data_IF_944851332630
#
_entry.id   IF_944851332630
#
_cell.length_a   1.000
_cell.length_b   1.000
_cell.length_c   1.000
_cell.angle_alpha   90.00
_cell.angle_beta   90.00
_cell.angle_gamma   90.00
#
_symmetry.space_group_name_H-M   'P 1'
#
loop_
_entity.id
_entity.type
_entity.pdbx_description
1 polymer ?
#
# COMPACT_ATOMS: atom_id res chain seq x y z
N UNK A 1 14.21 -8.17 -6.51
CA UNK A 1 13.74 -7.88 -5.00
C UNK A 1 12.88 -6.74 -4.84
N UNK A 2 11.25 -6.61 -4.73
CA UNK A 2 10.86 -5.82 -4.66
C UNK A 2 10.94 -5.99 -2.52
N UNK A 3 11.01 -4.22 -2.96
CA UNK A 3 10.70 -3.79 -1.44
C UNK A 3 8.96 -3.58 -1.27
N UNK A 4 8.83 -4.20 0.39
CA UNK A 4 7.64 -3.74 0.75
C UNK A 4 7.25 -2.44 1.08
N UNK A 5 6.33 -1.45 1.29
CA UNK A 5 6.16 -0.50 1.65
C UNK A 5 5.74 -1.03 3.36
N UNK A 6 6.31 -0.71 4.09
CA UNK A 6 6.37 -1.41 5.65
C UNK A 6 4.88 -1.84 6.22
N UNK A 7 4.25 -2.49 6.14
CA UNK A 7 3.20 -3.18 7.30
C UNK A 7 2.98 -4.61 6.75
N UNK A 8 3.45 -5.03 5.38
CA UNK A 8 2.93 -6.37 4.88
C UNK A 8 4.24 -7.54 4.72
N UNK A 9 4.88 -7.49 5.08
CA UNK A 9 5.95 -8.50 5.27
C UNK A 9 7.34 -7.90 5.82
N UNK A 10 8.18 -8.91 6.30
CA UNK A 10 9.35 -9.54 6.61
C UNK A 10 10.73 -7.83 5.96
N UNK A 11 11.28 -7.56 6.85
CA UNK A 11 12.56 -7.06 6.51
C UNK A 11 12.95 -8.08 5.64
N UNK A 12 13.43 -7.80 4.35
CA UNK A 12 14.33 -9.17 3.74
C UNK A 12 15.62 -8.42 4.23
N UNK A 13 16.13 -9.13 4.94
CA UNK A 13 17.70 -9.02 5.67
C UNK A 13 18.76 -9.47 4.30
N UNK A 14 18.87 -8.24 3.87
CA UNK A 14 20.39 -8.00 2.81
C UNK A 14 21.02 -9.34 2.65
N UNK A 15 20.46 -10.63 1.71
CA UNK A 15 21.71 -11.55 2.04
C UNK A 15 22.63 -10.80 1.34
N UNK A 16 24.12 -10.65 2.46
CA UNK A 16 25.04 -10.68 1.94
C UNK A 16 25.76 -11.73 1.19
N UNK A 17 25.80 -11.70 -0.12
CA UNK A 17 26.08 -12.83 -0.87
C UNK A 17 27.62 -12.96 -1.02
N UNK A 18 28.04 -13.53 0.24
CA UNK A 18 29.47 -14.08 0.37
C UNK A 18 29.39 -15.40 -0.25
N UNK A 19 29.76 -15.51 -1.80
CA UNK A 19 30.11 -16.37 -2.49
C UNK A 19 31.53 -17.57 -2.09
N UNK A 20 31.14 -18.13 -1.32
CA UNK A 20 32.76 -18.84 -1.07
C UNK A 20 32.81 -20.24 -1.46
N UNK A 21 33.26 -20.44 -2.72
CA UNK A 21 33.48 -22.16 -2.93
C UNK A 21 33.82 -22.78 -1.89
N UNK A 22 33.04 -24.55 -2.08
CA UNK A 22 32.97 -25.18 -1.29
C UNK A 22 32.94 -26.67 -1.87
N UNK A 23 33.53 -27.57 -2.32
CA UNK A 23 33.68 -28.88 -2.93
C UNK A 23 33.01 -29.80 -2.86
N UNK A 24 32.13 -30.87 -3.44
CA UNK A 24 31.51 -31.57 -3.60
C UNK A 24 31.35 -33.04 -2.52
N UNK A 25 31.32 -33.77 -1.42
CA UNK A 25 31.19 -34.65 -0.98
C UNK A 25 29.32 -35.26 -1.35
N UNK A 26 29.63 -36.38 -2.27
CA UNK A 26 28.42 -37.40 -2.12
C UNK A 26 28.49 -38.28 -1.72
N UNK A 27 27.34 -38.54 -0.49
CA UNK A 27 26.60 -39.38 0.31
C UNK A 27 25.21 -39.04 1.10
N UNK A 28 24.01 -39.27 0.83
CA UNK A 28 23.13 -39.68 1.36
C UNK A 28 21.99 -38.62 1.28
N UNK A 29 21.58 -38.50 0.10
CA UNK A 29 20.80 -37.21 -0.21
C UNK A 29 19.15 -37.90 0.34
N UNK A 30 18.59 -38.61 1.32
CA UNK A 30 17.30 -38.99 1.75
C UNK A 30 17.33 -38.71 3.33
N UNK A 31 18.32 -38.66 4.32
CA UNK A 31 18.14 -38.05 6.01
C UNK A 31 18.31 -36.45 5.68
N UNK A 32 18.61 -35.88 4.40
CA UNK A 32 19.16 -34.45 4.39
C UNK A 32 17.62 -33.99 3.75
N UNK A 33 15.99 -34.37 3.50
CA UNK A 33 15.04 -33.72 2.93
C UNK A 33 14.00 -33.73 3.98
N UNK A 34 14.23 -34.79 5.32
CA UNK A 34 13.50 -34.64 6.34
C UNK A 34 13.72 -33.21 7.80
N UNK A 35 15.29 -33.54 7.81
CA UNK A 35 16.15 -32.21 8.66
C UNK A 35 15.74 -30.34 7.49
N UNK A 36 15.39 -30.57 6.65
CA UNK A 36 14.87 -30.15 5.74
C UNK A 36 13.74 -28.91 6.06
N UNK A 37 12.72 -30.14 6.12
CA UNK A 37 11.61 -29.84 6.05
C UNK A 37 10.91 -29.75 7.51
N UNK A 38 11.80 -30.28 8.70
CA UNK A 38 11.68 -29.43 9.80
C UNK A 38 12.18 -28.36 9.94
N UNK A 39 13.06 -27.76 9.49
CA UNK A 39 13.74 -26.63 9.45
C UNK A 39 12.77 -25.24 8.75
N UNK A 40 11.86 -25.57 7.88
CA UNK A 40 10.93 -24.80 7.41
C UNK A 40 9.83 -24.86 7.95
N UNK A 41 9.35 -26.17 8.83
CA UNK A 41 8.25 -25.69 9.50
C UNK A 41 8.40 -24.87 10.96
N UNK A 42 10.21 -24.90 11.42
CA UNK A 42 9.83 -23.44 12.72
C UNK A 42 10.23 -21.81 12.30
N UNK A 43 10.16 -21.91 10.94
CA UNK A 43 10.50 -20.81 10.69
C UNK A 43 9.22 -20.00 10.54
N UNK A 44 8.27 -20.59 9.79
CA UNK A 44 6.81 -19.92 9.68
C UNK A 44 6.15 -19.50 11.23
N UNK A 45 6.02 -19.58 11.81
CA UNK A 45 5.56 -19.12 13.31
C UNK A 45 6.19 -18.05 13.91
N UNK A 46 7.24 -17.56 13.22
CA UNK A 46 7.48 -16.11 14.08
C UNK A 46 7.31 -14.98 12.99
N UNK A 47 5.92 -14.51 13.16
CA UNK A 47 6.19 -13.25 13.01
C UNK A 47 4.56 -12.51 12.76
N UNK A 48 3.96 -13.25 12.71
CA UNK A 48 2.24 -12.87 12.53
C UNK A 48 2.46 -11.32 13.97
N UNK A 49 3.19 -11.33 14.81
CA UNK A 49 3.45 -10.83 16.21
C UNK A 49 4.66 -9.41 16.12
N UNK A 50 5.17 -10.04 14.58
CA UNK A 50 6.40 -8.66 14.23
C UNK A 50 6.12 -7.71 12.99
N UNK A 51 4.46 -7.97 13.05
CA UNK A 51 4.45 -6.70 11.79
C UNK A 51 3.75 -5.78 12.75
N UNK A 52 4.50 -4.25 12.32
CA UNK A 52 3.72 -3.05 13.02
C UNK A 52 2.48 -2.99 13.29
N UNK A 53 2.13 -2.50 14.05
CA UNK A 53 0.54 -2.04 14.55
C UNK A 53 0.16 -0.71 14.14
N UNK A 54 -0.65 0.05 13.33
CA UNK A 54 -0.90 1.03 12.42
C UNK A 54 -1.41 1.84 13.06
N UNK A 55 -2.02 1.46 14.09
CA UNK A 55 -2.35 2.77 15.12
C UNK A 55 -1.40 3.35 15.46
N UNK A 56 0.22 2.91 15.79
CA UNK A 56 0.75 3.62 16.15
C UNK A 56 1.72 4.38 15.40
N UNK A 57 1.54 4.77 14.16
CA UNK A 57 1.91 5.41 12.59
C UNK A 57 1.00 6.38 12.42
N UNK A 58 -0.36 6.42 13.28
CA UNK A 58 -0.96 7.83 12.82
C UNK A 58 -0.46 8.63 13.58
N UNK A 59 -0.45 9.89 12.58
CA UNK A 59 -0.09 11.22 12.37
C UNK A 59 -0.98 12.39 11.91
N UNK A 60 -1.88 12.65 12.77
CA UNK A 60 -2.80 13.86 12.33
C UNK A 60 -2.41 15.17 12.17
N UNK A 61 -1.18 15.44 12.56
CA UNK A 61 -0.79 17.21 12.27
C UNK A 61 0.01 16.95 10.86
N UNK A 62 0.64 15.86 10.90
CA UNK A 62 1.91 15.51 9.46
C UNK A 62 0.55 15.56 8.22
N UNK A 63 -0.28 14.73 8.43
CA UNK A 63 -1.37 14.39 7.18
C UNK A 63 -1.90 15.96 6.95
N UNK A 64 -2.03 16.92 7.81
CA UNK A 64 -2.64 18.18 7.68
C UNK A 64 -2.25 19.13 7.13
N UNK A 65 -0.50 18.88 7.48
CA UNK A 65 0.59 20.01 7.42
C UNK A 65 0.90 19.58 5.91
N UNK A 66 0.67 18.60 5.41
CA UNK A 66 1.67 17.95 3.91
C UNK A 66 0.78 17.82 2.95
N UNK A 67 -0.36 19.01 2.96
CA UNK A 67 -1.41 18.43 1.82
C UNK A 67 -1.16 18.20 0.24
N UNK A 68 0.40 18.71 0.11
CA UNK A 68 0.53 18.30 -1.01
C UNK A 68 1.65 17.23 -1.25
N UNK A 69 2.22 16.90 -0.59
CA UNK A 69 2.46 15.51 -0.16
C UNK A 69 1.87 14.38 -0.28
N UNK A 70 0.27 14.75 0.55
CA UNK A 70 -0.68 13.52 0.10
C UNK A 70 -1.69 13.70 -0.94
N UNK A 71 -1.58 14.53 -1.46
CA UNK A 71 -1.88 14.46 -2.99
C UNK A 71 -1.12 13.75 -3.93
N UNK A 72 0.33 13.60 -3.91
CA UNK A 72 1.23 13.21 -4.56
C UNK A 72 1.20 11.88 -4.34
N UNK A 73 0.99 11.22 -2.72
CA UNK A 73 0.92 10.04 -2.36
C UNK A 73 -0.26 9.02 -3.11
N UNK A 74 -1.70 10.03 -2.99
CA UNK A 74 -2.84 9.63 -3.55
C UNK A 74 -2.69 9.52 -5.32
N UNK A 75 -2.66 10.18 -5.66
CA UNK A 75 -1.83 9.94 -7.28
C UNK A 75 -1.34 8.74 -6.90
N UNK A 76 0.10 8.52 -6.52
CA UNK A 76 1.17 7.66 -6.94
C UNK A 76 0.80 6.46 -6.19
N UNK A 77 -0.32 6.14 -5.33
CA UNK A 77 -0.53 4.91 -4.96
C UNK A 77 -1.62 4.33 -5.31
N UNK A 78 -2.38 5.21 -6.28
CA UNK A 78 -3.87 4.90 -7.03
C UNK A 78 -4.18 4.88 -8.17
N UNK A 79 -2.88 5.66 -8.96
CA UNK A 79 -3.21 5.77 -10.48
C UNK A 79 -1.46 5.57 -11.31
N UNK A 80 -0.87 6.13 -10.12
CA UNK A 80 0.66 5.82 -10.61
C UNK A 80 1.63 4.64 -10.53
N UNK A 81 0.71 3.45 -10.16
CA UNK A 81 1.08 1.70 -9.88
C UNK A 81 0.48 0.91 -11.04
N UNK A 82 1.47 -0.46 -10.74
CA UNK A 82 1.10 -1.50 -11.55
C UNK A 82 0.57 -2.38 -10.92
N UNK A 83 -0.40 -3.42 -11.62
CA UNK A 83 -0.63 -5.12 -10.60
C UNK A 83 0.28 -5.53 -10.41
N UNK A 84 0.65 -6.20 -9.39
CA UNK A 84 1.67 -6.69 -8.96
C UNK A 84 0.72 -8.41 -9.28
N UNK A 85 -0.12 -8.45 -8.29
CA UNK A 85 -0.80 -9.31 -7.81
C UNK A 85 -2.19 -9.16 -7.40
N UNK A 86 -3.64 -9.94 -7.68
CA UNK A 86 -4.76 -10.06 -8.03
C UNK A 86 -5.23 -11.41 -6.91
N UNK A 87 -5.92 -11.24 -5.56
CA UNK A 87 -7.05 -11.80 -4.61
C UNK A 87 -8.49 -11.90 -5.00
N UNK A 88 -8.67 -13.12 -4.80
CA UNK A 88 -10.78 -13.22 -4.83
C UNK A 88 -11.04 -12.92 -3.80
N UNK A 89 -10.84 -11.78 -2.91
CA UNK A 89 -11.23 -11.45 -1.57
C UNK A 89 -10.76 -10.19 -1.10
N UNK A 90 -11.42 -9.28 -0.65
CA UNK A 90 -10.99 -8.04 0.41
C UNK A 90 -10.04 -7.75 1.65
N UNK A 91 -9.05 -7.13 1.52
CA UNK A 91 -8.79 -7.05 2.43
C UNK A 91 -9.37 -6.19 3.36
N UNK A 92 -9.39 -6.47 4.67
CA UNK A 92 -9.54 -5.63 6.34
C UNK A 92 -8.84 -4.29 6.77
N UNK A 93 -9.61 -3.40 7.21
CA UNK A 93 -9.51 -2.37 7.88
C UNK A 93 -8.88 -3.04 9.57
N UNK A 94 -6.87 -2.89 10.19
CA UNK A 94 -7.09 -3.20 11.23
C UNK A 94 -7.75 -2.06 12.08
N UNK A 95 -8.37 -0.58 11.96
CA UNK A 95 -8.97 -0.44 12.93
C UNK A 95 -10.03 -0.43 12.63
N UNK A 96 -10.68 -1.05 14.28
CA UNK A 96 -11.44 -1.68 15.14
C UNK A 96 -12.90 -0.61 14.94
N UNK A 97 -12.83 0.67 14.92
CA UNK A 97 -13.56 1.94 14.64
C UNK A 97 -14.26 2.06 13.27
N UNK A 98 -12.86 1.59 12.08
CA UNK A 98 -13.32 2.11 10.70
C UNK A 98 -15.04 1.45 10.68
N UNK A 99 -16.07 2.65 10.52
CA UNK A 99 -17.02 2.21 9.77
C UNK A 99 -16.69 2.49 8.30
N UNK A 100 -16.13 3.53 7.58
CA UNK A 100 -16.02 3.07 6.15
C UNK A 100 -15.85 1.98 5.44
N UNK A 101 -14.36 0.70 6.10
CA UNK A 101 -14.30 -0.58 5.75
C UNK A 101 -15.33 -1.39 6.38
N UNK A 102 -16.26 -0.96 7.36
CA UNK A 102 -16.94 -1.80 7.82
C UNK A 102 -18.11 -2.03 6.89
N UNK A 103 -18.91 -1.11 6.57
CA UNK A 103 -19.82 -1.02 5.37
C UNK A 103 -19.19 -0.93 3.60
N UNK A 104 -18.35 -0.98 3.52
CA UNK A 104 -18.05 -0.49 2.01
C UNK A 104 -16.38 -1.96 2.19
N UNK A 105 -16.36 -3.25 2.32
CA UNK A 105 -15.26 -3.92 1.88
C UNK A 105 -14.59 -3.55 0.62
N UNK A 106 -15.06 -3.25 -0.14
CA UNK A 106 -14.07 -3.24 -1.29
C UNK A 106 -13.25 -1.80 -1.18
N UNK A 107 -13.20 -0.88 -0.51
CA UNK A 107 -12.47 0.29 -0.03
C UNK A 107 -11.06 -0.58 0.41
N UNK A 108 -11.09 -1.33 0.46
CA UNK A 108 -9.48 -2.39 0.49
C UNK A 108 -8.62 -2.66 -0.74
N UNK A 109 -9.85 -2.81 -1.38
CA UNK A 109 -9.22 -3.56 -2.76
C UNK A 109 -9.28 -5.13 -2.49
N UNK A 110 -8.53 -5.76 -3.81
CA UNK A 110 -8.23 -6.94 -3.82
C UNK A 110 -7.01 -7.04 -4.57
N UNK A 111 -6.22 -6.11 -5.25
CA UNK A 111 -4.93 -5.89 -5.50
C UNK A 111 -3.64 -6.05 -4.92
N UNK A 112 -2.35 -6.13 -4.89
CA UNK A 112 -1.03 -5.80 -4.78
C UNK A 112 -0.65 -5.03 -5.78
N UNK A 113 -0.39 -4.24 -5.64
CA UNK A 113 0.72 -2.70 -6.74
C UNK A 113 1.77 -2.57 -6.23
N UNK A 114 2.36 -2.01 -7.56
CA UNK A 114 4.36 -2.03 -7.54
C UNK A 114 4.42 -1.06 -8.31
N UNK A 115 5.21 -0.45 -8.22
CA UNK A 115 6.30 0.61 -9.28
C UNK A 115 7.21 -0.40 -9.82
N UNK A 116 7.70 -1.80 -9.48
CA UNK A 116 8.91 -2.16 -9.95
C UNK A 116 10.00 -2.06 -8.61
N UNK A 117 9.83 -1.62 -7.51
CA UNK A 117 10.55 -0.90 -6.30
C UNK A 117 10.32 -1.54 -5.18
N UNK A 118 8.77 -0.82 -4.89
CA UNK A 118 8.06 -0.90 -3.96
C UNK A 118 6.90 -1.85 -3.71
N UNK A 119 6.37 -2.65 -2.96
CA UNK A 119 5.07 -3.53 -3.28
C UNK A 119 3.97 -2.98 -2.39
N UNK A 120 3.12 -2.14 -2.37
CA UNK A 120 1.80 -2.39 -1.39
C UNK A 120 0.48 -2.67 -1.20
N UNK A 121 -0.08 -3.06 -0.52
CA UNK A 121 -1.81 -3.58 -0.99
C UNK A 121 -2.54 -2.08 -1.84
N UNK A 122 -3.60 -2.04 -2.30
CA UNK A 122 -4.70 -1.32 -3.22
C UNK A 122 -5.10 -0.72 -1.83
N UNK A 123 -5.89 -0.82 -1.14
CA UNK A 123 -5.89 -0.41 0.40
C UNK A 123 -4.97 0.08 1.06
N UNK A 124 -3.75 0.44 0.87
CA UNK A 124 -3.05 1.00 1.57
C UNK A 124 -3.40 2.82 1.64
N UNK A 125 -3.99 3.42 0.50
CA UNK A 125 -4.03 4.30 0.47
C UNK A 125 -5.66 4.90 1.52
N UNK A 126 -6.30 4.35 1.86
CA UNK A 126 -7.47 4.12 2.55
C UNK A 126 -6.78 4.77 4.20
N UNK A 127 -5.42 3.67 4.39
CA UNK A 127 -4.87 4.07 5.90
C UNK A 127 -4.32 5.10 5.81
N UNK A 128 -3.92 6.10 5.03
CA UNK A 128 -3.32 7.10 4.57
C UNK A 128 -4.54 8.22 4.90
N UNK A 129 -5.85 8.02 3.97
CA UNK A 129 -6.63 9.31 3.86
C UNK A 129 -7.67 8.84 5.21
N UNK A 130 -7.92 7.99 5.64
CA UNK A 130 -8.67 7.14 6.94
C UNK A 130 -8.39 7.68 7.74
N UNK A 131 -7.35 7.22 8.46
CA UNK A 131 -6.28 6.92 9.87
C UNK A 131 -5.30 8.05 9.81
N UNK A 132 -5.03 8.08 8.79
CA UNK A 132 -3.90 9.55 8.78
C UNK A 132 -2.60 8.82 9.28
N UNK A 133 -2.56 7.33 8.89
CA UNK A 133 -1.40 6.56 8.93
C UNK A 133 -0.48 7.44 8.09
N UNK A 134 0.70 7.86 9.02
CA UNK A 134 2.13 8.47 8.24
C UNK A 134 2.77 7.20 7.60
N UNK A 135 3.44 7.06 6.06
CA UNK A 135 4.06 6.59 5.44
C UNK A 135 5.63 6.47 6.03
N UNK A 136 6.42 5.04 6.20
CA UNK A 136 7.90 5.38 5.96
C UNK A 136 8.21 6.80 5.30
N UNK A 137 9.67 7.39 5.63
CA UNK A 137 10.61 8.53 5.39
C UNK A 137 11.40 7.88 3.85
N UNK A 138 11.74 7.23 4.33
CA UNK A 138 11.95 6.31 3.09
C UNK A 138 11.25 5.98 1.55
N UNK A 139 10.19 5.51 1.90
CA UNK A 139 8.81 5.57 0.90
C UNK A 139 8.69 6.96 0.60
N UNK A 140 8.76 7.93 1.09
CA UNK A 140 7.74 9.19 1.06
C UNK A 140 8.90 9.53 0.29
N UNK A 141 10.31 9.53 0.29
CA UNK A 141 11.29 9.91 -0.19
C UNK A 141 11.47 9.46 -1.80
N UNK A 142 11.07 8.32 -1.69
CA UNK A 142 11.27 7.72 -2.86
C UNK A 142 9.88 8.20 -3.83
N UNK A 143 8.92 8.57 -3.72
CA UNK A 143 7.75 8.95 -3.63
C UNK A 143 7.98 10.17 -4.62
N UNK A 144 8.55 10.88 -3.87
CA UNK A 144 8.70 12.26 -4.31
C UNK A 144 10.15 12.41 -5.22
N UNK A 145 11.08 11.30 -5.37
CA UNK A 145 11.95 11.33 -6.04
C UNK A 145 11.64 11.10 -7.67
N UNK A 146 10.40 10.32 -7.31
CA UNK A 146 9.86 9.22 -8.87
C UNK A 146 8.96 9.68 -8.91
N UNK A 147 8.13 10.74 -8.63
CA UNK A 147 6.47 10.93 -8.89
C UNK A 147 6.53 11.35 -10.48
N UNK A 148 7.30 12.46 -10.83
CA UNK A 148 7.62 12.74 -12.24
C UNK A 148 7.61 11.66 -13.29
N UNK A 149 9.02 10.89 -13.18
CA UNK A 149 8.79 9.76 -14.02
C UNK A 149 7.98 8.58 -13.51
N UNK A 150 7.15 8.61 -12.92
CA UNK A 150 5.73 7.68 -12.89
C UNK A 150 4.41 8.53 -14.04
N UNK A 151 4.33 9.34 -13.86
CA UNK A 151 3.39 10.36 -14.34
C UNK A 151 4.12 10.34 -15.87
N UNK A 152 5.34 10.50 -16.45
CA UNK A 152 5.92 10.05 -17.87
C UNK A 152 5.71 8.57 -18.22
N UNK A 153 6.11 7.75 -17.46
CA UNK A 153 6.06 6.59 -17.75
C UNK A 153 4.42 6.25 -18.30
N UNK A 154 3.55 6.19 -17.63
CA UNK A 154 2.39 6.08 -17.64
C UNK A 154 1.63 6.54 -18.96
N UNK A 155 1.66 8.29 -18.95
CA UNK A 155 1.34 8.47 -20.59
C UNK A 155 2.07 7.53 -21.75
N UNK A 156 3.17 7.47 -21.57
CA UNK A 156 4.42 6.56 -22.62
C UNK A 156 3.35 5.71 -22.89
N UNK A 157 3.16 4.82 -22.14
CA UNK A 157 2.11 3.53 -22.02
C UNK A 157 0.95 3.85 -22.29
N UNK A 158 0.03 5.00 -21.97
CA UNK A 158 -1.28 4.94 -22.77
C UNK A 158 -1.15 5.61 -23.99
N UNK A 159 0.11 6.25 -24.46
CA UNK A 159 0.23 6.47 -26.21
C UNK A 159 0.25 5.01 -26.94
N UNK A 160 1.13 4.61 -26.27
CA UNK A 160 1.48 3.27 -27.04
C UNK A 160 0.24 2.02 -27.42
N UNK A 161 -0.79 1.90 -26.20
CA UNK A 161 -1.64 1.05 -25.93
C UNK A 161 -3.44 1.58 -25.67
N UNK A 162 -3.39 2.61 -25.10
CA UNK A 162 -4.56 3.64 -24.88
C UNK A 162 -4.65 3.94 -23.79
N UNK A 163 -5.75 4.71 -23.55
CA UNK A 163 -6.21 4.89 -21.89
C UNK A 163 -7.05 4.34 -21.54
N UNK A 164 -7.19 2.90 -22.02
CA UNK A 164 -8.68 2.02 -21.68
C UNK A 164 -7.55 0.86 -21.24
N UNK A 165 -6.77 0.57 -20.81
CA UNK A 165 -5.98 -0.60 -20.04
C UNK A 165 -5.25 -0.57 -19.11
N UNK A 166 -5.38 -1.42 -18.30
CA UNK A 166 -4.90 -1.56 -16.87
C UNK A 166 -3.36 -2.47 -17.14
N UNK A 167 -2.25 -1.94 -16.61
CA UNK A 167 -0.91 -2.71 -16.64
C UNK A 167 -0.75 -3.50 -15.53
N UNK A 168 -0.13 -4.48 -15.62
CA UNK A 168 0.49 -5.58 -14.26
C UNK A 168 1.86 -5.56 -14.68
N UNK A 169 1.97 -6.04 -13.70
CA UNK A 169 3.79 -5.90 -13.63
C UNK A 169 4.49 -7.55 -13.95
N UNK A 170 5.27 -7.64 -15.03
CA UNK A 170 5.51 -8.56 -15.45
C UNK A 170 7.42 -8.92 -14.68
N UNK A 171 7.13 -10.12 -14.22
CA UNK A 171 8.84 -10.14 -13.77
C UNK A 171 10.02 -10.60 -14.60
N UNK A 172 9.68 -11.21 -15.41
CA UNK A 172 10.74 -11.47 -17.03
C UNK A 172 11.10 -10.25 -17.31
N UNK A 173 10.27 -9.21 -18.01
CA UNK A 173 10.56 -8.08 -18.71
C UNK A 173 11.05 -6.82 -17.40
N UNK A 174 10.39 -7.01 -16.34
CA UNK A 174 10.77 -6.13 -14.79
C UNK A 174 10.31 -5.01 -15.58
N UNK A 175 8.78 -5.13 -16.08
CA UNK A 175 8.31 -3.79 -16.25
C UNK A 175 6.78 -4.21 -16.13
N UNK A 176 6.37 -2.99 -16.65
CA UNK A 176 4.35 -3.29 -17.27
C UNK A 176 4.18 -3.83 -18.40
N UNK A 177 3.20 -4.53 -18.15
CA UNK A 177 2.33 -5.44 -19.24
C UNK A 177 1.20 -4.99 -19.43
N UNK A 178 0.41 -4.68 -20.51
CA UNK A 178 -1.08 -4.79 -20.89
C UNK A 178 -1.78 -5.98 -19.96
N UNK A 179 -2.99 -5.86 -19.21
CA UNK A 179 -3.67 -6.83 -18.38
C UNK A 179 -4.06 -7.55 -19.77
N UNK A 180 -4.73 -8.90 -19.95
CA UNK A 180 -5.56 -9.60 -20.37
C UNK A 180 -7.06 -9.16 -19.88
N UNK A 181 -8.06 -8.93 -21.16
CA UNK A 181 -9.36 -8.02 -21.24
C UNK A 181 -10.30 -8.81 -19.79
N UNK A 182 -10.56 -10.03 -19.99
CA UNK A 182 -10.84 -10.98 -19.05
C UNK A 182 -10.45 -10.54 -17.60
N UNK A 183 -8.59 -10.31 -17.26
CA UNK A 183 -8.94 -10.11 -15.60
C UNK A 183 -9.25 -8.70 -15.83
N UNK A 184 -8.75 -7.55 -16.91
CA UNK A 184 -9.30 -6.00 -16.66
C UNK A 184 -10.61 -6.03 -16.02
N UNK A 185 -11.78 -6.60 -16.74
CA UNK A 185 -12.54 -6.65 -16.81
C UNK A 185 -12.96 -7.08 -14.70
N UNK A 186 -12.65 -8.02 -14.77
CA UNK A 186 -12.52 -8.95 -12.97
C UNK A 186 -11.95 -7.57 -12.36
N UNK A 187 -10.61 -7.18 -12.29
CA UNK A 187 -10.08 -5.68 -11.76
C UNK A 187 -11.23 -5.18 -11.09
N UNK A 188 -11.94 -4.32 -12.40
CA UNK A 188 -12.28 -2.98 -12.70
C UNK A 188 -14.23 -2.75 -11.96
N UNK A 189 -14.33 -4.73 -11.73
CA UNK A 189 -15.50 -5.07 -11.27
C UNK A 189 -15.44 -5.11 -9.51
N UNK A 190 -14.13 -5.47 -9.17
CA UNK A 190 -14.10 -6.14 -7.40
C UNK A 190 -12.75 -5.18 -7.36
N UNK A 191 -12.36 -4.45 -7.71
CA UNK A 191 -11.34 -3.43 -7.20
C UNK A 191 -11.74 -2.02 -7.18
N UNK A 192 -10.87 -1.07 -6.45
CA UNK A 192 -10.57 0.26 -6.72
C UNK A 192 -10.22 0.92 -7.73
N UNK A 193 -9.50 0.32 -8.49
CA UNK A 193 -8.76 0.73 -9.41
C UNK A 193 -9.45 1.06 -10.68
N UNK A 194 -8.77 1.91 -11.16
CA UNK A 194 -9.72 3.10 -12.53
C UNK A 194 -8.61 2.78 -13.63
N UNK A 195 -9.64 2.92 -14.79
CA UNK A 195 -9.11 2.99 -16.30
C UNK A 195 -8.44 4.73 -16.12
N UNK A 196 -7.15 4.93 -16.66
CA UNK A 196 -6.68 6.33 -17.17
C UNK A 196 -7.69 7.04 -17.53
N UNK A 197 -8.39 6.55 -18.32
CA UNK A 197 -9.22 7.75 -19.10
C UNK A 197 -10.73 8.40 -18.49
N UNK A 198 -10.95 7.28 -17.30
CA UNK A 198 -11.77 7.70 -16.22
C UNK A 198 -11.84 8.94 -15.17
N UNK A 199 -10.05 8.59 -15.07
CA UNK A 199 -9.41 9.67 -14.35
C UNK A 199 -9.90 11.30 -14.99
N UNK A 200 -9.92 11.54 -15.90
CA UNK A 200 -10.21 12.84 -16.79
C UNK A 200 -11.49 13.18 -16.55
N UNK A 201 -12.70 12.40 -16.17
CA UNK A 201 -14.10 12.65 -16.45
C UNK A 201 -14.44 13.06 -15.01
N UNK A 202 -13.78 13.02 -14.46
CA UNK A 202 -14.43 12.95 -12.37
C UNK A 202 -13.03 14.39 -12.12
N UNK A 203 -13.68 15.60 -11.71
CA UNK A 203 -13.12 16.52 -10.96
C UNK A 203 -13.10 15.51 -9.71
N UNK A 204 -11.51 15.86 -9.23
CA UNK A 204 -11.21 16.02 -7.73
C UNK A 204 -12.01 15.64 -6.87
N UNK A 205 -13.32 16.74 -6.84
CA UNK A 205 -13.63 17.73 -5.82
C UNK A 205 -15.35 16.41 -5.13
N UNK A 206 -15.75 15.94 -6.31
CA UNK A 206 -17.30 15.21 -6.17
C UNK A 206 -17.26 14.00 -5.72
N UNK A 207 -16.48 13.14 -6.26
CA UNK A 207 -16.83 11.49 -5.59
C UNK A 207 -17.27 11.41 -4.27
N UNK A 208 -16.87 12.30 -3.29
CA UNK A 208 -16.74 12.10 -1.97
C UNK A 208 -17.64 12.29 -1.32
N UNK A 209 -18.82 12.12 -1.12
CA UNK A 209 -20.01 12.74 -0.50
C UNK A 209 -19.74 12.10 0.65
N UNK A 210 -19.24 10.62 0.89
CA UNK A 210 -19.45 9.95 2.05
C UNK A 210 -18.20 10.71 3.03
N UNK A 211 -17.61 11.43 3.03
CA UNK A 211 -16.44 12.36 3.98
C UNK A 211 -17.76 13.17 4.93
N UNK A 212 -18.78 13.58 4.73
CA UNK A 212 -19.74 13.51 5.16
C UNK A 212 -20.07 12.84 6.93
N UNK A 213 -19.79 11.47 6.58
CA UNK A 213 -20.18 10.38 7.85
C UNK A 213 -18.78 10.24 8.67
N UNK A 214 -17.72 10.50 8.61
CA UNK A 214 -16.63 9.91 9.40
C UNK A 214 -16.06 10.98 10.11
N UNK A 215 -16.65 11.82 10.44
CA UNK A 215 -15.98 12.40 11.73
C UNK A 215 -17.22 14.05 12.23
N UNK A 216 -17.90 13.52 13.23
CA UNK A 216 -17.94 14.39 14.55
C UNK A 216 -17.44 14.63 15.35
N UNK A 217 -16.60 16.26 15.41
CA UNK A 217 -15.66 16.17 16.20
C UNK A 217 -16.29 16.28 17.48
N UNK A 218 -17.67 16.21 17.82
CA UNK A 218 -18.09 16.43 19.31
C UNK A 218 -17.56 15.89 20.28
N UNK A 219 -16.57 15.02 20.10
CA UNK A 219 -16.28 14.31 21.45
C UNK A 219 -14.90 13.89 22.06
N UNK A 220 -14.38 15.20 21.74
CA UNK A 220 -12.89 14.78 21.95
C UNK A 220 -12.33 16.55 22.73
N UNK A 221 -13.61 17.61 23.11
CA UNK A 221 -13.14 18.92 24.09
C UNK A 221 -14.56 19.06 25.13
N UNK A 222 -14.36 18.10 26.08
CA UNK A 222 -14.96 18.69 27.58
C UNK A 222 -13.69 18.08 28.55
N UNK A 223 -13.00 18.93 28.93
CA UNK A 223 -12.12 19.25 29.80
C UNK A 223 -10.97 19.86 30.19
N UNK A 224 -11.20 21.22 29.75
CA UNK A 224 -10.48 22.62 30.08
C UNK A 224 -11.18 23.86 31.05
N UNK A 225 -11.74 23.54 32.07
CA UNK A 225 -11.82 25.23 32.60
C UNK A 225 -10.92 25.71 33.08
N UNK A 226 -11.52 27.09 32.10
CA UNK A 226 -10.23 28.33 32.36
C UNK A 226 -9.78 28.89 34.05
N UNK A 227 -9.18 28.63 34.34
CA UNK A 227 -8.72 29.28 35.81
C UNK A 227 -8.27 30.82 35.46
N UNK A 228 -9.11 31.22 35.47
CA UNK A 228 -8.98 33.11 35.23
C UNK A 228 -8.73 33.38 36.74
N UNK A 229 -7.67 34.27 36.01
CA UNK A 229 -6.74 35.81 36.95
C UNK A 229 -6.52 35.98 38.35
N UNK A 230 -5.33 36.18 38.57
CA UNK A 230 -4.69 37.42 39.03
C UNK A 230 -5.63 38.40 39.62
N UNK A 231 -5.61 38.95 40.69
CA UNK A 231 -5.32 40.20 41.34
C UNK A 231 -6.24 41.79 40.93
N UNK A 232 -6.59 42.13 42.13
CA UNK A 232 -6.63 43.74 42.33
C UNK A 232 -7.60 44.13 43.76
N UNK A 233 -6.66 44.50 44.61
CA UNK A 233 -7.48 45.61 46.01
C UNK A 233 -7.38 44.96 47.56
#
# INVERSE_FOLDING_TARGET
>A
MLREVGFWCEPTGARDSDSAAHESTPLKAQDSLAVARAAAEVDDRRGVEARPDPTKLVDHAWFMTHSGLVSMLEWYLVDGAFIESHELAYSYCRFPKCTVAKYKPSTMGACTLTDGVYCWPEGYWHYIRHHHVRPPQDFLDHVTSNYRRAILALKALSREHGEDVLFGWDPQTRGPAPLPSVTQAWILDNCTLRLPSDAKKTPPAETHSWDLLACSPSSCCAGATPSAACSLS
#
